data_IF_907663160802
#
_entry.id   IF_907663160802
#
_cell.length_a   1.000
_cell.length_b   1.000
_cell.length_c   1.000
_cell.angle_alpha   90.00
_cell.angle_beta   90.00
_cell.angle_gamma   90.00
#
_symmetry.space_group_name_H-M   'P 1'
#
loop_
_entity.id
_entity.type
_entity.pdbx_description
1 polymer ?
#
# COMPACT_ATOMS: atom_id res chain seq x y z
N UNK A 1 2.15 33.58 -35.19
CA UNK A 1 2.30 32.98 -34.09
C UNK A 1 1.15 32.41 -33.13
N UNK A 2 0.90 30.92 -33.69
CA UNK A 2 0.08 30.12 -32.56
C UNK A 2 0.30 29.71 -31.01
N UNK A 3 0.26 30.35 -30.42
CA UNK A 3 0.59 30.31 -28.83
C UNK A 3 -0.38 29.38 -28.27
N UNK A 4 -0.05 27.84 -29.23
CA UNK A 4 -0.75 27.07 -28.21
C UNK A 4 -0.65 26.80 -27.08
N UNK A 5 -1.02 26.95 -25.70
CA UNK A 5 -1.00 26.97 -24.39
C UNK A 5 0.24 25.01 -24.44
N UNK A 6 1.01 25.52 -24.33
CA UNK A 6 1.17 23.74 -23.79
C UNK A 6 0.55 23.62 -22.74
N UNK A 7 -0.62 22.50 -22.68
CA UNK A 7 -1.16 21.70 -21.91
C UNK A 7 -0.33 20.95 -20.90
N UNK A 8 -0.08 21.65 -19.61
CA UNK A 8 0.55 21.50 -18.60
C UNK A 8 -0.01 19.94 -17.61
N UNK A 9 1.00 18.77 -18.44
CA UNK A 9 0.67 17.77 -17.61
C UNK A 9 0.50 17.86 -16.05
N UNK A 10 -0.68 17.10 -15.86
CA UNK A 10 -0.43 16.80 -14.29
C UNK A 10 1.16 16.20 -14.06
N UNK A 11 1.79 16.09 -12.67
CA UNK A 11 2.45 15.48 -12.79
C UNK A 11 1.94 14.88 -10.75
N UNK A 12 2.61 13.58 -11.47
CA UNK A 12 2.31 12.51 -9.49
C UNK A 12 3.57 12.24 -9.15
N UNK A 13 4.19 11.67 -8.46
CA UNK A 13 4.92 11.19 -7.74
C UNK A 13 4.79 10.05 -7.48
N UNK A 14 5.11 8.68 -7.44
CA UNK A 14 4.70 7.06 -7.00
C UNK A 14 6.06 6.60 -6.30
N UNK A 15 6.35 6.63 -4.98
CA UNK A 15 7.47 5.86 -4.96
C UNK A 15 7.05 4.23 -4.89
N UNK A 16 8.56 3.57 -4.76
CA UNK A 16 8.14 2.37 -5.27
C UNK A 16 8.28 1.78 -6.49
N UNK A 17 8.34 2.58 -7.68
CA UNK A 17 7.89 2.06 -8.73
C UNK A 17 8.12 0.25 -9.41
N UNK A 18 8.97 -0.16 -8.65
CA UNK A 18 9.13 -1.80 -9.12
C UNK A 18 8.23 -2.23 -8.05
N UNK A 19 7.59 -2.04 -7.47
CA UNK A 19 6.32 -2.97 -6.94
C UNK A 19 5.24 -3.08 -7.77
N UNK A 20 4.46 -4.27 -7.10
CA UNK A 20 3.39 -4.81 -8.09
C UNK A 20 2.55 -3.70 -7.90
N UNK A 21 1.94 -3.02 -6.64
CA UNK A 21 0.94 -1.73 -6.89
C UNK A 21 1.13 -0.94 -7.20
N UNK A 22 2.39 -0.35 -6.99
CA UNK A 22 3.08 0.72 -7.74
C UNK A 22 3.28 0.67 -9.15
N UNK A 23 3.51 -0.25 -9.98
CA UNK A 23 3.62 -0.59 -11.66
C UNK A 23 2.31 0.00 -11.87
N UNK A 24 1.11 -0.81 -11.87
CA UNK A 24 -0.43 -0.72 -12.04
C UNK A 24 -0.66 0.59 -11.78
N UNK A 25 -0.28 1.46 -10.76
CA UNK A 25 -0.76 3.03 -10.59
C UNK A 25 -0.07 3.86 -11.40
N UNK A 26 1.16 3.41 -11.93
CA UNK A 26 2.46 4.28 -12.74
C UNK A 26 0.95 4.07 -14.24
N UNK A 27 1.22 2.32 -14.79
CA UNK A 27 0.25 2.14 -16.11
C UNK A 27 -0.97 3.17 -15.92
N UNK A 28 -1.59 2.89 -15.37
CA UNK A 28 -2.64 3.81 -14.82
C UNK A 28 -2.46 5.27 -15.02
N UNK A 29 -2.00 5.94 -14.08
CA UNK A 29 -1.38 7.35 -14.21
C UNK A 29 -1.12 8.19 -15.16
N UNK A 30 -0.15 7.39 -16.25
CA UNK A 30 0.21 7.36 -17.33
C UNK A 30 -0.72 7.34 -18.19
N UNK A 31 -1.95 6.48 -18.36
CA UNK A 31 -2.75 6.33 -19.47
C UNK A 31 -3.94 7.56 -19.22
N UNK A 32 -3.78 7.88 -17.84
CA UNK A 32 -4.58 9.40 -17.83
C UNK A 32 -4.19 10.46 -17.97
N UNK A 33 -2.71 10.55 -18.69
CA UNK A 33 -2.68 11.41 -19.49
C UNK A 33 -1.65 11.98 -17.82
N UNK A 34 -1.33 11.83 -17.13
CA UNK A 34 -0.06 12.05 -16.42
C UNK A 34 0.90 12.42 -16.49
N UNK A 35 1.88 12.91 -16.00
CA UNK A 35 3.58 12.69 -16.01
C UNK A 35 3.90 11.93 -14.97
N UNK A 36 4.68 11.61 -14.55
CA UNK A 36 4.87 10.16 -13.43
C UNK A 36 6.69 10.55 -13.07
N UNK A 37 6.93 10.76 -11.67
CA UNK A 37 8.08 10.63 -11.34
C UNK A 37 7.68 9.16 -10.26
N UNK A 38 9.04 8.37 -10.38
CA UNK A 38 8.68 7.82 -9.23
C UNK A 38 10.09 7.38 -8.58
N UNK A 39 10.22 6.38 -7.67
CA UNK A 39 11.56 6.16 -6.72
C UNK A 39 11.18 4.58 -6.81
N UNK A 40 12.94 3.97 -7.34
CA UNK A 40 13.61 2.36 -7.94
C UNK A 40 13.87 2.37 -6.41
N UNK A 41 14.04 0.82 -5.73
CA UNK A 41 14.67 1.05 -3.96
C UNK A 41 16.37 1.27 -4.50
N UNK A 42 16.83 1.82 -4.54
CA UNK A 42 18.11 1.61 -4.07
C UNK A 42 18.66 1.00 -2.41
N UNK A 43 19.41 0.23 -2.53
CA UNK A 43 19.66 -0.32 -1.36
C UNK A 43 21.01 0.42 -0.43
N UNK A 44 21.20 1.80 -1.27
CA UNK A 44 22.37 2.25 -1.00
C UNK A 44 21.83 3.94 -0.27
N UNK A 45 20.94 4.18 -0.20
CA UNK A 45 20.16 5.91 0.31
C UNK A 45 19.50 5.69 1.00
N UNK A 46 19.96 6.07 2.48
CA UNK A 46 19.15 6.19 3.50
C UNK A 46 19.61 7.72 3.74
N UNK A 47 19.63 8.54 2.81
CA UNK A 47 20.09 9.75 3.30
C UNK A 47 18.75 10.80 2.91
N UNK A 48 19.11 11.64 3.89
CA UNK A 48 17.94 12.98 4.22
C UNK A 48 17.74 13.43 2.87
N UNK A 49 16.47 13.39 2.61
CA UNK A 49 15.86 14.17 1.07
C UNK A 49 15.95 13.42 0.25
N UNK A 50 15.80 11.88 0.58
CA UNK A 50 15.68 11.09 -1.08
C UNK A 50 14.40 11.30 -1.80
N UNK A 51 13.06 11.67 -1.47
CA UNK A 51 12.33 12.08 -2.31
C UNK A 51 12.03 13.43 -2.64
N UNK A 52 12.87 14.42 -2.26
CA UNK A 52 12.97 16.04 -2.49
C UNK A 52 12.76 15.92 -4.27
N UNK A 53 13.11 15.08 -5.06
CA UNK A 53 13.50 15.40 -6.29
C UNK A 53 12.38 14.79 -6.94
N UNK A 54 11.90 13.87 -6.44
CA UNK A 54 10.74 12.83 -7.00
C UNK A 54 9.47 13.85 -6.71
N UNK A 55 9.41 14.26 -5.78
CA UNK A 55 8.26 14.96 -5.01
C UNK A 55 8.26 16.64 -6.00
N UNK A 56 9.20 16.74 -6.70
CA UNK A 56 9.75 18.54 -6.89
C UNK A 56 8.61 18.82 -8.04
N UNK A 57 7.93 19.66 -8.05
CA UNK A 57 6.43 20.02 -9.04
C UNK A 57 5.44 18.96 -9.27
N UNK A 58 5.00 17.99 -8.40
CA UNK A 58 4.49 17.12 -8.14
C UNK A 58 2.78 17.51 -7.67
N UNK A 59 1.32 17.43 -8.34
CA UNK A 59 0.31 18.09 -7.64
C UNK A 59 -0.07 16.96 -6.82
N UNK A 60 0.54 15.59 -6.85
CA UNK A 60 -0.08 14.16 -6.29
C UNK A 60 1.11 13.58 -5.38
N UNK A 61 1.11 12.91 -4.36
CA UNK A 61 2.15 11.95 -4.56
C UNK A 61 1.52 10.65 -3.70
N UNK A 62 1.81 9.11 -4.34
CA UNK A 62 1.19 8.12 -3.88
C UNK A 62 2.46 7.40 -2.91
N UNK A 63 2.30 6.99 -2.25
CA UNK A 63 3.52 6.09 -1.29
C UNK A 63 2.87 5.11 -1.15
N UNK A 64 3.86 4.57 -1.65
CA UNK A 64 3.52 2.58 -1.95
C UNK A 64 5.04 1.80 -0.98
N UNK A 65 6.19 2.03 -1.44
CA UNK A 65 7.15 1.97 -0.87
C UNK A 65 7.16 1.79 0.47
N UNK A 66 7.37 0.55 1.00
CA UNK A 66 7.39 0.26 2.32
C UNK A 66 8.36 -1.13 2.74
N UNK A 67 9.24 -1.24 3.39
CA UNK A 67 9.70 -2.44 3.76
C UNK A 67 8.52 -3.47 4.32
N UNK A 68 9.23 -4.30 3.73
CA UNK A 68 8.20 -6.35 4.01
C UNK A 68 9.47 -7.31 4.07
N UNK A 69 9.39 -7.59 5.12
CA UNK A 69 9.88 -9.15 5.52
C UNK A 69 9.29 -9.53 6.49
N UNK A 70 8.77 -11.06 5.86
CA UNK A 70 8.09 -11.35 6.80
C UNK A 70 8.70 -12.45 7.65
N UNK A 71 10.27 -12.90 7.11
CA UNK A 71 11.39 -13.83 7.77
C UNK A 71 12.45 -13.08 9.03
N UNK A 72 11.84 -11.66 9.01
CA UNK A 72 12.86 -10.99 9.81
C UNK A 72 13.06 -11.30 11.47
N UNK A 73 14.50 -11.52 11.74
CA UNK A 73 14.76 -11.54 13.29
C UNK A 73 14.46 -10.51 14.39
N UNK A 74 14.59 -9.56 13.55
CA UNK A 74 14.82 -7.68 13.98
C UNK A 74 13.66 -6.99 13.56
N UNK A 75 12.07 -7.01 13.57
CA UNK A 75 11.21 -6.09 13.17
C UNK A 75 11.13 -4.96 13.24
N UNK A 76 11.93 -4.58 14.30
CA UNK A 76 12.26 -2.94 14.62
C UNK A 76 12.97 -2.20 13.65
N UNK A 77 14.10 -3.13 13.92
CA UNK A 77 15.21 -2.55 12.87
C UNK A 77 14.83 -2.64 11.11
N UNK A 78 14.11 -3.72 10.71
CA UNK A 78 13.80 -4.17 9.14
C UNK A 78 12.56 -3.69 8.58
N UNK A 79 11.64 -3.61 9.62
CA UNK A 79 9.91 -2.90 8.86
C UNK A 79 9.91 -1.90 9.77
N UNK A 80 9.86 -1.65 11.00
CA UNK A 80 8.67 -1.05 11.73
C UNK A 80 9.41 0.33 11.77
N UNK A 81 10.88 1.07 12.12
CA UNK A 81 11.72 1.98 12.09
C UNK A 81 11.58 1.98 10.36
N UNK A 82 11.89 2.02 9.60
CA UNK A 82 11.93 2.10 8.28
C UNK A 82 10.48 2.77 7.90
N UNK A 83 9.56 2.05 7.77
CA UNK A 83 8.31 2.11 7.20
C UNK A 83 8.04 3.27 8.20
N UNK A 84 8.03 3.57 9.39
CA UNK A 84 7.51 5.18 10.20
C UNK A 84 8.90 6.26 9.23
N UNK A 85 9.78 5.80 9.06
CA UNK A 85 10.71 6.79 8.53
C UNK A 85 10.26 7.28 7.31
N UNK A 86 10.30 6.24 6.71
CA UNK A 86 10.20 6.27 5.32
C UNK A 86 8.46 7.17 4.65
N UNK A 87 7.58 7.23 5.72
CA UNK A 87 6.23 7.66 5.67
C UNK A 87 6.67 9.43 6.33
N UNK A 88 7.29 9.62 7.12
CA UNK A 88 7.39 10.65 7.58
C UNK A 88 8.84 11.63 6.60
N UNK A 89 9.39 10.70 6.15
CA UNK A 89 10.32 11.86 5.08
C UNK A 89 9.55 11.99 3.80
N UNK A 90 8.57 10.79 3.07
CA UNK A 90 8.00 11.62 1.63
C UNK A 90 7.03 12.78 2.24
N UNK A 91 6.29 12.82 3.68
CA UNK A 91 5.47 14.01 4.20
C UNK A 91 6.39 15.09 4.09
N UNK A 92 7.66 15.29 4.96
CA UNK A 92 8.21 16.14 4.88
C UNK A 92 8.51 16.62 3.79
N UNK A 93 8.97 15.70 2.70
CA UNK A 93 9.55 16.23 1.16
C UNK A 93 8.24 17.09 0.53
N UNK A 94 6.74 16.95 0.73
CA UNK A 94 5.32 17.27 -0.22
C UNK A 94 5.14 18.30 0.44
N UNK A 95 5.83 18.37 2.24
CA UNK A 95 5.74 20.03 2.93
C UNK A 95 6.45 21.05 2.47
N UNK A 96 8.01 20.26 1.95
CA UNK A 96 9.28 21.13 1.72
C UNK A 96 8.59 21.95 0.31
N UNK A 97 8.18 20.68 -1.01
CA UNK A 97 7.91 21.10 -2.11
C UNK A 97 6.62 21.87 -2.59
N UNK A 98 5.76 22.01 -1.26
CA UNK A 98 5.02 23.17 -1.53
C UNK A 98 3.44 23.23 -2.90
N UNK A 99 3.78 22.35 -3.71
CA UNK A 99 3.28 22.04 -4.94
C UNK A 99 1.94 20.60 -4.93
N UNK A 100 2.82 19.88 -3.29
CA UNK A 100 1.78 19.30 -3.37
C UNK A 100 0.07 19.43 -2.66
N UNK A 101 -0.84 18.72 -3.65
CA UNK A 101 -2.58 19.12 -3.09
C UNK A 101 -2.78 18.05 -2.18
N UNK A 102 -2.38 16.73 -2.59
CA UNK A 102 -2.89 15.58 -1.57
C UNK A 102 -1.55 14.41 -1.80
N UNK A 103 -1.45 13.67 -0.52
CA UNK A 103 -0.50 12.66 0.04
C UNK A 103 -1.50 11.24 -0.29
N UNK A 104 -1.51 10.41 -0.79
CA UNK A 104 -2.09 8.95 -0.42
C UNK A 104 -1.03 8.09 -0.13
N UNK A 105 -1.12 7.08 1.13
CA UNK A 105 -0.25 6.38 1.57
C UNK A 105 -0.92 5.38 1.55
N UNK A 106 -0.23 3.93 1.41
CA UNK A 106 -0.55 2.95 0.55
C UNK A 106 -0.23 2.03 2.10
N UNK A 107 -1.41 1.78 3.21
CA UNK A 107 -1.51 0.86 4.05
C UNK A 107 -1.71 -0.74 3.86
N UNK A 108 -2.24 -1.27 5.07
CA UNK A 108 -2.61 -2.39 4.92
C UNK A 108 -3.93 -3.00 5.92
N UNK A 109 -4.86 -3.78 5.43
CA UNK A 109 -5.90 -4.42 6.62
C UNK A 109 -4.79 -4.69 7.71
N UNK A 110 -4.09 -5.02 7.68
CA UNK A 110 -2.94 -5.15 9.17
C UNK A 110 -3.21 -4.29 9.83
N UNK A 111 -3.12 -3.11 9.49
CA UNK A 111 -3.11 -1.69 10.50
C UNK A 111 -4.54 -1.38 11.31
N UNK A 112 -5.68 -2.05 11.14
CA UNK A 112 -7.17 -2.16 11.32
C UNK A 112 -7.80 -3.26 11.95
N UNK A 113 -7.24 -4.52 11.66
CA UNK A 113 -7.32 -5.71 12.00
C UNK A 113 -6.95 -6.98 13.15
N UNK A 114 -5.73 -6.57 13.60
CA UNK A 114 -4.87 -7.45 14.33
C UNK A 114 -5.63 -7.35 15.78
N UNK A 115 -6.27 -7.76 15.78
CA UNK A 115 -6.70 -7.46 17.57
C UNK A 115 -7.21 -9.08 18.66
N UNK A 116 -6.59 -8.55 19.77
CA UNK A 116 -7.77 -10.02 20.60
C UNK A 116 -9.30 -10.01 19.98
N UNK A 117 -9.44 -11.34 19.34
CA UNK A 117 -10.79 -10.96 18.82
C UNK A 117 -11.73 -11.56 20.06
N UNK A 118 -12.70 -10.89 20.32
CA UNK A 118 -13.53 -11.57 21.16
C UNK A 118 -14.77 -12.45 20.52
N UNK A 119 -15.44 -11.75 19.25
CA UNK A 119 -16.18 -11.91 18.81
C UNK A 119 -15.93 -12.41 17.06
N UNK A 120 -16.67 -13.09 16.37
CA UNK A 120 -16.43 -13.91 15.01
C UNK A 120 -17.36 -12.74 13.63
N UNK A 121 -17.89 -11.98 14.01
CA UNK A 121 -18.97 -11.13 13.31
C UNK A 121 -18.36 -9.63 13.45
N UNK A 122 -17.17 -9.42 12.82
CA UNK A 122 -16.56 -8.10 13.31
C UNK A 122 -16.62 -7.37 11.71
N UNK A 123 -17.40 -6.42 11.85
CA UNK A 123 -17.14 -5.33 10.69
C UNK A 123 -15.79 -4.42 11.29
N UNK A 124 -15.11 -4.12 10.11
CA UNK A 124 -14.26 -2.68 10.54
C UNK A 124 -14.60 -2.03 9.26
N UNK A 125 -13.93 -0.51 9.81
CA UNK A 125 -14.37 0.48 8.86
C UNK A 125 -13.20 1.33 9.64
N UNK A 126 -13.17 3.03 9.31
CA UNK A 126 -12.06 3.72 9.44
C UNK A 126 -11.60 4.31 10.92
N UNK A 127 -12.73 3.79 11.46
CA UNK A 127 -12.24 3.62 13.07
C UNK A 127 -11.34 2.98 13.90
N UNK A 128 -11.47 1.73 13.30
CA UNK A 128 -11.33 0.41 13.61
C UNK A 128 -9.01 0.71 13.34
N UNK A 129 -8.69 0.08 14.39
CA UNK A 129 -6.83 0.50 14.90
C UNK A 129 -6.38 -0.86 15.09
N UNK A 130 -5.35 -1.34 14.33
CA UNK A 130 -4.84 -2.41 15.43
C UNK A 130 -4.15 -2.43 16.54
N UNK A 131 -4.62 -3.17 17.29
CA UNK A 131 -3.93 -3.12 18.50
C UNK A 131 -2.16 -3.51 18.90
N UNK A 132 -1.64 -2.09 19.13
CA UNK A 132 -0.12 -2.39 19.10
C UNK A 132 0.15 -3.00 20.66
N UNK A 133 -0.23 -2.80 21.68
CA UNK A 133 0.01 -3.49 22.99
C UNK A 133 0.11 -5.10 23.05
N UNK A 134 -1.08 -5.97 22.27
CA UNK A 134 -1.50 -6.95 21.76
C UNK A 134 -0.17 -7.24 21.04
N UNK A 135 0.36 -6.64 19.44
CA UNK A 135 1.42 -7.04 18.91
C UNK A 135 2.45 -7.30 19.85
N UNK A 136 3.14 -6.55 20.78
CA UNK A 136 4.42 -6.14 20.97
C UNK A 136 4.17 -7.14 22.48
N UNK A 137 3.09 -7.60 23.27
CA UNK A 137 3.07 -8.51 24.34
C UNK A 137 3.08 -10.25 23.26
N UNK A 138 2.11 -10.31 22.54
CA UNK A 138 1.97 -11.56 22.17
C UNK A 138 2.94 -11.95 21.08
N UNK A 139 3.83 -10.88 20.06
CA UNK A 139 4.34 -11.14 19.01
C UNK A 139 4.19 -11.89 18.15
N UNK A 140 2.33 -12.51 17.19
CA UNK A 140 1.54 -13.30 16.91
C UNK A 140 2.54 -13.36 15.54
N UNK A 141 2.13 -14.39 14.47
CA UNK A 141 3.13 -14.62 13.27
C UNK A 141 2.94 -13.25 12.85
N UNK A 142 4.12 -12.50 11.56
CA UNK A 142 3.73 -11.24 11.27
C UNK A 142 3.64 -10.19 12.01
N UNK A 143 3.55 -9.94 13.11
CA UNK A 143 3.39 -8.99 13.97
C UNK A 143 3.87 -7.62 13.90
N UNK A 144 4.98 -7.62 13.22
CA UNK A 144 6.69 -6.22 13.07
C UNK A 144 5.66 -5.67 11.74
N UNK A 145 5.34 -6.99 10.50
CA UNK A 145 4.46 -6.16 9.56
C UNK A 145 3.01 -5.28 10.00
N UNK A 146 2.22 -5.92 10.68
CA UNK A 146 1.06 -5.18 11.35
C UNK A 146 1.71 -3.93 12.24
N UNK A 147 2.68 -4.08 13.07
CA UNK A 147 2.80 -2.97 13.75
C UNK A 147 3.24 -1.68 12.98
N UNK A 148 4.09 -1.85 11.88
CA UNK A 148 5.12 -0.99 10.90
C UNK A 148 4.28 -0.60 10.21
N UNK A 149 2.98 -0.84 9.42
CA UNK A 149 1.42 -0.47 9.26
C UNK A 149 0.70 0.57 9.99
N UNK A 150 0.42 0.07 11.43
CA UNK A 150 -0.57 0.59 12.32
C UNK A 150 0.70 1.95 12.76
N UNK A 151 2.04 1.59 13.13
CA UNK A 151 2.96 2.71 13.55
C UNK A 151 2.50 3.94 12.29
N UNK A 152 3.11 3.45 11.25
CA UNK A 152 3.52 4.75 10.39
C UNK A 152 2.03 5.28 9.80
N UNK A 153 0.88 4.55 9.90
CA UNK A 153 -0.17 5.25 9.89
C UNK A 153 -0.41 6.58 10.85
N UNK A 154 -0.58 6.11 12.07
CA UNK A 154 -0.65 7.02 13.11
C UNK A 154 0.30 8.19 12.71
N UNK A 155 1.78 8.13 12.48
CA UNK A 155 2.66 9.24 12.73
C UNK A 155 2.41 10.21 11.54
N UNK A 156 1.70 9.12 10.30
CA UNK A 156 1.72 10.04 8.89
C UNK A 156 0.61 10.92 9.46
N UNK A 157 -0.65 10.21 10.07
CA UNK A 157 -1.97 11.04 10.65
C UNK A 157 -1.59 12.11 11.51
N UNK A 158 -1.10 12.05 12.28
CA UNK A 158 -0.22 13.32 13.48
C UNK A 158 0.33 14.37 12.73
N UNK A 159 1.19 13.87 11.29
CA UNK A 159 2.04 14.62 10.90
C UNK A 159 1.09 15.66 10.01
N UNK A 160 0.63 14.60 9.10
CA UNK A 160 -0.64 15.44 8.06
C UNK A 160 -1.28 16.94 8.81
N UNK A 161 -2.03 16.29 10.07
CA UNK A 161 -2.68 17.11 10.63
C UNK A 161 -2.04 18.21 11.32
N UNK A 162 -0.78 18.34 11.65
CA UNK A 162 0.45 19.45 12.10
C UNK A 162 0.41 20.09 11.16
N UNK A 163 1.28 19.72 10.09
CA UNK A 163 1.39 20.35 9.06
C UNK A 163 0.19 20.27 7.90
N UNK A 164 -1.12 20.49 7.71
CA UNK A 164 -2.19 21.05 6.91
C UNK A 164 -1.92 19.91 5.62
N UNK A 165 -1.76 18.82 5.16
CA UNK A 165 -1.62 17.87 4.39
C UNK A 165 -3.14 17.13 4.18
N UNK A 166 -3.58 17.46 2.72
CA UNK A 166 -4.37 16.73 2.23
C UNK A 166 -4.01 15.14 2.26
N UNK A 167 -4.03 14.17 3.82
CA UNK A 167 -3.79 13.02 3.33
C UNK A 167 -5.32 11.85 3.29
N UNK A 168 -4.49 10.80 2.27
CA UNK A 168 -5.78 9.67 2.23
C UNK A 168 -4.86 8.88 2.68
N UNK A 169 -5.46 7.87 3.47
CA UNK A 169 -5.07 6.21 3.76
C UNK A 169 -5.54 5.35 3.14
N UNK A 170 -4.92 4.29 2.06
CA UNK A 170 -5.49 2.98 1.28
C UNK A 170 -5.20 2.08 2.34
N UNK A 171 -6.15 1.00 2.39
CA UNK A 171 -6.12 0.13 3.51
C UNK A 171 -6.43 -1.54 2.60
N UNK A 172 -5.33 -1.88 1.84
CA UNK A 172 -5.97 -3.22 0.65
C UNK A 172 -5.70 -3.77 2.08
N UNK A 173 -6.36 -5.32 1.42
CA UNK A 173 -6.69 -6.59 2.16
C UNK A 173 -5.63 -7.10 1.59
N UNK A 174 -5.80 -8.85 0.64
CA UNK A 174 -5.24 -9.42 0.46
C UNK A 174 -5.16 -8.62 -1.35
N UNK A 175 -4.23 -8.75 -2.19
CA UNK A 175 -4.05 -8.06 -2.80
C UNK A 175 -3.84 -8.88 -4.22
N UNK A 176 -4.55 -9.83 -5.11
CA UNK A 176 -4.18 -10.89 -6.10
C UNK A 176 -4.64 -9.70 -7.45
N UNK A 177 -4.31 -11.11 -9.08
CA UNK A 177 -4.11 -10.51 -10.47
C UNK A 177 -2.91 -10.48 -10.45
N UNK A 178 -2.51 -9.96 -12.17
CA UNK A 178 -1.21 -10.48 -12.62
C UNK A 178 -0.46 -8.91 -12.19
N UNK A 179 0.66 -9.50 -12.01
CA UNK A 179 2.67 -8.64 -11.98
C UNK A 179 2.37 -8.12 -13.41
N UNK A 180 2.60 -6.78 -13.50
CA UNK A 180 3.69 -6.02 -15.12
C UNK A 180 4.94 -6.24 -14.50
N UNK A 181 5.16 -6.83 -13.28
CA UNK A 181 6.87 -7.09 -12.38
C UNK A 181 7.19 -8.23 -13.21
N UNK A 182 8.79 -9.25 -12.78
CA UNK A 182 8.92 -10.76 -13.41
C UNK A 182 8.42 -11.04 -11.77
N UNK A 183 8.89 -10.18 -10.92
CA UNK A 183 8.49 -10.84 -9.45
C UNK A 183 7.33 -11.17 -8.89
N UNK A 184 6.71 -12.43 -8.65
CA UNK A 184 5.44 -12.94 -8.20
C UNK A 184 5.03 -11.84 -6.71
N UNK A 185 4.56 -11.24 -6.75
CA UNK A 185 4.33 -10.66 -5.13
C UNK A 185 3.70 -11.78 -4.01
N UNK A 186 4.12 -11.21 -3.20
CA UNK A 186 3.94 -12.24 -1.43
C UNK A 186 2.17 -12.19 -1.57
N UNK A 187 1.69 -11.12 -1.68
CA UNK A 187 -0.03 -11.48 -1.85
C UNK A 187 -0.60 -12.14 -2.57
N UNK A 188 -0.18 -12.87 -4.19
CA UNK A 188 -0.41 -13.24 -4.79
C UNK A 188 -0.33 -14.74 -4.38
N UNK A 189 1.03 -15.21 -3.72
CA UNK A 189 1.13 -16.09 -3.12
C UNK A 189 0.24 -16.94 -2.17
N UNK A 190 0.17 -15.88 -1.39
CA UNK A 190 -0.58 -16.02 0.45
C UNK A 190 -2.69 -16.16 -0.97
N UNK A 191 -2.79 -15.25 -1.83
CA UNK A 191 -4.16 -15.69 -2.43
C UNK A 191 -4.10 -17.20 -2.36
N UNK A 192 -3.42 -17.42 -3.48
CA UNK A 192 -3.04 -18.85 -4.33
C UNK A 192 -2.61 -20.01 -2.98
N UNK A 193 -2.04 -20.05 -1.82
CA UNK A 193 -2.08 -20.61 -1.34
C UNK A 193 -3.28 -21.27 -0.13
N UNK A 194 -4.26 -20.08 -0.15
CA UNK A 194 -5.55 -20.40 0.48
C UNK A 194 -5.95 -21.41 -0.45
N UNK A 195 -6.20 -21.40 -2.01
CA UNK A 195 -6.42 -22.55 -2.84
C UNK A 195 -5.84 -23.90 -2.71
N UNK A 196 -5.05 -24.06 -1.71
CA UNK A 196 -4.58 -25.13 -1.28
C UNK A 196 -4.54 -25.83 -0.30
N UNK A 197 -4.75 -25.05 0.70
CA UNK A 197 -5.70 -25.40 2.05
C UNK A 197 -7.53 -25.85 2.55
N UNK A 198 -7.47 -26.75 1.76
CA UNK A 198 -8.75 -27.38 2.15
C UNK A 198 -9.68 -27.47 3.35
N UNK A 199 -8.78 -26.85 4.39
CA UNK A 199 -9.26 -26.92 5.61
C UNK A 199 -8.96 -25.57 6.96
N UNK A 200 -9.26 -24.39 5.80
CA UNK A 200 -9.17 -23.84 7.35
C UNK A 200 -10.66 -23.55 8.06
N UNK A 201 -10.83 -23.64 9.52
CA UNK A 201 -11.85 -23.47 9.73
C UNK A 201 -12.49 -22.54 9.45
N UNK A 202 -13.78 -22.21 9.06
CA UNK A 202 -14.43 -21.30 8.58
C UNK A 202 -15.38 -20.59 9.89
N UNK A 203 -14.93 -20.13 11.02
CA UNK A 203 -15.46 -19.89 11.99
C UNK A 203 -15.05 -18.11 12.39
N UNK A 204 -14.24 -17.49 11.81
CA UNK A 204 -13.82 -16.31 11.82
C UNK A 204 -13.90 -15.24 10.42
N UNK A 205 -15.14 -14.96 10.47
CA UNK A 205 -15.48 -14.20 8.77
C UNK A 205 -14.68 -12.60 9.18
N UNK A 206 -13.66 -12.62 8.74
CA UNK A 206 -13.44 -10.73 8.78
C UNK A 206 -13.96 -10.36 7.33
N UNK A 207 -14.76 -9.47 7.26
CA UNK A 207 -15.12 -8.84 6.77
C UNK A 207 -15.25 -7.00 6.32
N UNK A 208 -14.56 -6.93 5.36
CA UNK A 208 -13.91 -5.33 5.40
C UNK A 208 -15.31 -4.73 4.38
N UNK A 209 -15.64 -3.83 5.10
CA UNK A 209 -16.69 -2.98 4.24
C UNK A 209 -16.39 -1.90 2.96
N UNK A 210 -16.61 -2.26 1.87
CA UNK A 210 -16.38 -1.49 0.85
C UNK A 210 -17.93 -0.03 0.31
N UNK A 211 -18.39 -0.05 1.64
CA UNK A 211 -19.84 0.79 1.52
C UNK A 211 -19.55 2.00 1.23
N UNK A 212 -18.76 3.20 2.00
CA UNK A 212 -18.22 4.20 1.44
C UNK A 212 -17.74 4.30 0.27
N UNK A 213 -16.82 3.29 -0.24
CA UNK A 213 -16.20 3.55 -1.70
C UNK A 213 -17.60 3.75 -2.65
N UNK A 214 -18.08 2.85 -2.27
CA UNK A 214 -19.81 2.79 -3.81
C UNK A 214 -20.44 3.68 -3.15
N UNK A 215 -20.55 4.39 -2.16
CA UNK A 215 -21.50 5.48 -1.62
C UNK A 215 -20.56 7.01 -2.69
N UNK A 216 -19.53 6.89 -2.40
CA UNK A 216 -19.04 7.81 -2.68
C UNK A 216 -18.68 7.65 -5.03
N UNK A 217 -19.48 6.78 -5.24
CA UNK A 217 -19.94 6.53 -6.86
C UNK A 217 -18.60 5.54 -7.33
N UNK A 218 -18.04 5.20 -6.15
CA UNK A 218 -17.17 3.98 -7.23
C UNK A 218 -17.16 2.77 -7.47
N UNK A 219 -17.35 2.13 -8.37
CA UNK A 219 -17.23 1.29 -9.13
C UNK A 219 -16.59 -0.35 -8.90
N UNK A 220 -16.43 -1.07 -8.68
CA UNK A 220 -15.63 -2.35 -8.98
C UNK A 220 -15.30 -2.86 -10.59
N UNK A 221 -14.38 -2.66 -10.97
CA UNK A 221 -14.48 -3.39 -12.43
C UNK A 221 -14.40 -4.28 -12.68
N UNK A 222 -14.21 -5.68 -11.90
CA UNK A 222 -13.80 -6.84 -11.86
C UNK A 222 -14.49 -7.28 -10.43
N UNK A 223 -15.06 -8.52 -10.69
CA UNK A 223 -15.44 -9.34 -9.91
C UNK A 223 -14.60 -10.27 -9.33
N UNK A 224 -15.02 -10.63 -7.74
CA UNK A 224 -13.92 -11.83 -6.95
C UNK A 224 -13.68 -13.07 -8.19
N UNK A 225 -14.34 -13.90 -8.35
CA UNK A 225 -14.03 -15.19 -9.30
C UNK A 225 -13.23 -14.93 -10.33
N UNK A 226 -13.88 -13.54 -11.46
CA UNK A 226 -13.05 -12.87 -12.54
C UNK A 226 -11.19 -12.58 -12.00
N UNK A 227 -11.20 -12.51 -10.63
CA UNK A 227 -9.89 -11.99 -10.20
C UNK A 227 -9.26 -13.05 -9.76
N UNK A 228 -9.83 -14.11 -9.20
CA UNK A 228 -9.41 -15.20 -8.90
C UNK A 228 -8.16 -16.32 -10.58
N UNK A 229 -9.72 -15.92 -11.88
CA UNK A 229 -9.36 -16.53 -12.92
C UNK A 229 -8.04 -16.05 -12.86
N UNK A 230 -8.18 -14.85 -13.25
CA UNK A 230 -6.69 -13.99 -13.95
C UNK A 230 -5.74 -14.81 -12.95
N UNK A 231 -5.56 -14.33 -11.76
CA UNK A 231 -4.43 -15.05 -11.22
C UNK A 231 -3.98 -16.43 -11.39
N UNK A 232 -4.59 -17.58 -11.27
CA UNK A 232 -4.42 -18.87 -11.39
C UNK A 232 -3.86 -18.72 -12.98
N UNK A 233 -4.62 -17.65 -13.89
CA UNK A 233 -3.70 -18.03 -15.44
C UNK A 233 -2.06 -17.22 -15.23
N UNK A 234 -2.10 -16.44 -14.40
CA UNK A 234 -0.58 -15.21 -14.04
C UNK A 234 0.28 -16.82 -13.59
N UNK A 235 -0.33 -17.56 -12.66
CA UNK A 235 0.42 -18.48 -12.24
C UNK A 235 0.85 -19.32 -13.27
N UNK A 236 -0.14 -20.50 -13.84
CA UNK A 236 0.35 -21.07 -14.70
C UNK A 236 1.54 -20.42 -15.92
N UNK A 237 1.87 -18.82 -16.35
CA UNK A 237 2.60 -18.39 -17.24
C UNK A 237 4.05 -18.14 -16.40
N UNK A 238 3.98 -17.43 -15.41
CA UNK A 238 5.46 -17.02 -14.32
C UNK A 238 5.10 -17.31 -13.17
N UNK A 239 4.16 -18.20 -12.86
CA UNK A 239 4.92 -18.99 -11.24
C UNK A 239 5.25 -19.92 -11.03
N UNK A 240 5.11 -20.85 -9.87
CA UNK A 240 5.47 -21.64 -9.52
C UNK A 240 4.89 -23.35 -10.28
N UNK A 241 3.25 -22.59 -11.08
CA UNK A 241 2.82 -23.66 -11.16
C UNK A 241 3.20 -23.91 -13.30
N UNK A 242 3.73 -23.65 -13.42
CA UNK A 242 4.95 -23.79 -14.95
C UNK A 242 4.73 -25.65 -14.87
N UNK A 243 4.15 -26.23 -15.84
CA UNK A 243 4.59 -27.20 -15.91
C UNK A 243 5.73 -27.81 -16.77
#
# INVERSE_FOLDING_TARGET
>A
MDNKAIDKKLKACVTGGNGYMASLLIKQLLQKGYAVNTTARDLDLTDEGRFEEAVMGCHSVFHTATPVDFASEDPEKDMIKPAIQGTLDILKACTKAQTVKRVVVTLSAAAASINKLNSTNLVMDEECWTDVEYLYSEKPPTWGYAASKTLAEKKAWKYAEENKIDLITVIPSLMAGPSITPNVPSSICLAMSLNSFGDFSANAKLILSSEKLTNEGFSFKYGIEEIYDQSVEYFKKVGPLQE
#
